data_IF_355331137644
#
_entry.id   IF_355331137644
#
_cell.length_a   1.000
_cell.length_b   1.000
_cell.length_c   1.000
_cell.angle_alpha   90.00
_cell.angle_beta   90.00
_cell.angle_gamma   90.00
#
_symmetry.space_group_name_H-M   'P 1'
#
loop_
_entity.id
_entity.type
_entity.pdbx_description
1 polymer ?
#
# COMPACT_ATOMS: atom_id res chain seq x y z
N UNK A 1 9.59 0.75 18.91
CA UNK A 1 9.36 0.57 17.55
C UNK A 1 7.66 0.72 17.77
N UNK A 2 7.18 1.41 16.72
CA UNK A 2 5.41 1.34 16.53
C UNK A 2 5.43 0.09 15.24
N UNK A 3 5.24 -1.01 15.54
CA UNK A 3 4.67 -1.38 14.73
C UNK A 3 3.12 -1.09 13.76
N UNK A 4 3.40 -1.03 12.70
CA UNK A 4 1.75 -1.04 12.26
C UNK A 4 1.37 -1.87 11.76
N UNK A 5 0.08 -2.19 11.91
CA UNK A 5 -0.62 -2.96 11.37
C UNK A 5 -2.00 -2.81 10.36
N UNK A 6 -2.39 -3.42 9.68
CA UNK A 6 -3.66 -3.58 8.70
C UNK A 6 -4.64 -2.70 9.18
N UNK A 7 -5.02 -2.70 11.00
CA UNK A 7 -6.15 -1.89 11.38
C UNK A 7 -5.49 -0.63 11.64
N UNK A 8 -4.20 -0.23 11.48
CA UNK A 8 -3.70 1.26 11.64
C UNK A 8 -4.43 1.75 10.17
N UNK A 9 -3.70 1.62 9.13
CA UNK A 9 -4.58 1.88 7.97
C UNK A 9 -6.26 2.15 8.02
N UNK A 10 -6.44 3.24 7.41
CA UNK A 10 -7.68 4.14 7.69
C UNK A 10 -7.88 3.37 5.31
N UNK A 11 -9.10 2.51 4.83
CA UNK A 11 -9.16 2.21 4.01
C UNK A 11 -10.06 3.73 3.61
N UNK A 12 -9.75 3.91 2.59
CA UNK A 12 -10.33 5.02 1.96
C UNK A 12 -11.18 4.51 0.74
N UNK A 13 -11.79 3.25 0.51
CA UNK A 13 -12.19 3.10 -0.58
C UNK A 13 -11.45 2.79 -1.96
N UNK A 14 -12.35 2.09 -2.83
CA UNK A 14 -11.53 1.75 -4.24
C UNK A 14 -12.98 2.96 -5.41
N UNK A 15 -11.81 3.04 -5.94
CA UNK A 15 -12.34 4.42 -7.14
C UNK A 15 -11.65 3.66 -8.40
N UNK A 16 -12.48 3.44 -9.28
CA UNK A 16 -12.27 2.63 -10.66
C UNK A 16 -11.27 1.61 -10.70
N UNK A 17 -11.19 0.92 -9.96
CA UNK A 17 -10.37 -0.46 -9.02
C UNK A 17 -8.68 -0.27 -9.03
N UNK A 18 -8.81 1.05 -8.21
CA UNK A 18 -7.46 1.47 -7.04
C UNK A 18 -8.12 1.85 -5.90
N UNK A 19 -7.23 0.53 -5.30
CA UNK A 19 -7.46 1.27 -3.74
C UNK A 19 -6.93 2.19 -3.74
N UNK A 20 -7.58 2.49 -2.63
CA UNK A 20 -6.43 3.91 -1.29
C UNK A 20 -6.77 3.78 -0.24
N UNK A 21 -5.47 3.48 0.70
CA UNK A 21 -5.26 3.87 2.45
C UNK A 21 -4.65 4.96 2.74
N UNK A 22 -5.37 5.65 4.06
CA UNK A 22 -4.48 6.42 4.30
C UNK A 22 -3.83 5.57 5.64
N UNK A 23 -2.65 6.15 5.86
CA UNK A 23 -1.79 5.69 7.45
C UNK A 23 -1.65 6.65 7.98
N UNK A 24 -2.33 6.76 9.37
CA UNK A 24 -1.87 8.30 10.25
C UNK A 24 -0.71 8.99 10.83
N UNK A 25 0.54 8.28 10.26
CA UNK A 25 1.68 8.92 10.49
C UNK A 25 2.40 9.64 9.44
N UNK A 26 1.57 9.62 8.05
CA UNK A 26 1.84 10.38 7.32
C UNK A 26 0.63 11.27 6.55
N UNK A 27 1.24 12.38 5.40
CA UNK A 27 0.16 13.18 4.99
C UNK A 27 -0.58 12.00 3.43
N UNK A 28 0.26 11.31 3.05
CA UNK A 28 -0.02 10.79 1.57
C UNK A 28 -0.93 9.62 1.57
N UNK A 29 -1.14 9.45 0.31
CA UNK A 29 -2.29 8.39 0.28
C UNK A 29 -1.22 7.23 -0.30
N UNK A 30 -1.77 6.14 0.18
CA UNK A 30 -1.32 4.78 -0.72
C UNK A 30 -2.64 4.88 -1.80
N UNK A 31 -2.19 3.96 -2.68
CA UNK A 31 -2.76 3.95 -3.98
C UNK A 31 -2.32 2.18 -4.31
N UNK A 32 -3.37 1.35 -4.56
CA UNK A 32 -2.99 0.01 -5.07
C UNK A 32 -3.96 -0.16 -6.42
N UNK A 33 -3.58 -1.21 -6.69
CA UNK A 33 -4.01 -1.84 -8.31
C UNK A 33 -3.71 -3.37 -8.21
N UNK A 34 -4.45 -3.79 -8.63
CA UNK A 34 -4.19 -5.70 -8.52
C UNK A 34 -2.77 -5.68 -9.80
N UNK A 35 -2.61 -4.94 -10.79
CA UNK A 35 -1.18 -4.65 -11.52
C UNK A 35 -0.44 -4.25 -10.96
N UNK A 36 -0.33 -3.07 -9.68
CA UNK A 36 0.85 -2.47 -9.19
C UNK A 36 0.44 -1.69 -7.93
N UNK A 37 1.53 -1.20 -6.94
CA UNK A 37 1.36 -0.52 -5.79
C UNK A 37 1.83 0.84 -5.81
N UNK A 38 1.40 1.47 -5.38
CA UNK A 38 2.14 3.12 -5.49
C UNK A 38 1.69 4.05 -4.32
N UNK A 39 2.66 4.01 -3.97
CA UNK A 39 3.10 4.72 -2.09
C UNK A 39 3.23 6.02 -2.79
N UNK A 40 1.84 6.78 -2.59
CA UNK A 40 2.30 8.69 -2.84
C UNK A 40 3.16 9.77 -1.75
N UNK A 41 3.64 8.63 -0.54
CA UNK A 41 4.37 8.97 0.33
C UNK A 41 5.56 9.15 0.06
N UNK A 42 6.53 9.42 -0.88
CA UNK A 42 7.65 9.46 -1.53
C UNK A 42 7.64 10.73 -2.15
N UNK A 43 7.57 11.61 -0.73
CA UNK A 43 8.24 13.24 -0.29
C UNK A 43 9.66 13.33 -0.97
N UNK A 44 10.30 11.95 -1.19
CA UNK A 44 11.80 11.99 -2.26
C UNK A 44 11.96 12.02 -3.65
N UNK A 45 10.52 12.41 -4.50
CA UNK A 45 10.56 12.31 -5.72
C UNK A 45 11.01 11.00 -6.62
N UNK A 46 10.68 9.47 -5.39
CA UNK A 46 11.01 8.57 -6.39
C UNK A 46 9.50 7.80 -6.22
N UNK A 47 9.38 8.25 -7.93
CA UNK A 47 8.18 7.84 -8.06
C UNK A 47 8.48 5.33 -8.27
N UNK A 48 8.54 4.87 -6.85
CA UNK A 48 8.72 3.28 -6.62
C UNK A 48 7.35 2.97 -7.29
N UNK A 49 6.99 2.71 -7.94
CA UNK A 49 5.97 1.47 -8.48
C UNK A 49 6.43 0.39 -7.92
N UNK A 50 5.97 -0.61 -6.72
CA UNK A 50 6.60 -1.35 -6.17
C UNK A 50 5.50 -3.06 -7.15
N UNK A 51 6.29 -3.72 -7.68
CA UNK A 51 5.43 -4.97 -8.14
C UNK A 51 5.21 -5.47 -6.68
N UNK A 52 4.09 -5.89 -6.55
CA UNK A 52 3.62 -6.89 -5.42
C UNK A 52 4.32 -7.69 -5.89
N UNK A 53 4.80 -8.49 -4.64
CA UNK A 53 5.35 -9.93 -4.61
C UNK A 53 4.16 -11.15 -4.99
N UNK A 54 3.38 -11.26 -5.71
CA UNK A 54 2.33 -12.06 -5.88
C UNK A 54 2.73 -13.47 -6.53
N UNK A 55 1.96 -14.93 -5.90
CA UNK A 55 3.21 -16.21 -6.44
C UNK A 55 2.29 -16.25 -7.37
N UNK A 56 2.35 -16.65 -8.53
CA UNK A 56 2.32 -16.66 -9.92
C UNK A 56 0.91 -17.79 -10.07
N UNK A 57 0.19 -16.99 -10.61
CA UNK A 57 -1.54 -17.48 -10.71
C UNK A 57 -2.44 -16.83 -9.72
N UNK A 58 -1.72 -16.20 -8.43
CA UNK A 58 -2.79 -15.89 -7.55
C UNK A 58 -3.07 -14.72 -7.57
N UNK A 59 -4.40 -13.87 -7.82
CA UNK A 59 -5.11 -12.58 -7.95
C UNK A 59 -4.62 -11.63 -6.85
N UNK A 60 -3.90 -10.54 -7.06
CA UNK A 60 -3.56 -9.69 -6.05
C UNK A 60 -4.91 -9.30 -5.46
N UNK A 61 -4.82 -9.07 -4.07
CA UNK A 61 -6.28 -8.77 -3.45
C UNK A 61 -5.35 -7.40 -2.25
N UNK A 62 -6.73 -6.84 -1.82
CA UNK A 62 -6.28 -5.75 -1.07
C UNK A 62 -5.64 -6.17 0.03
N UNK A 63 -6.12 -7.15 0.46
CA UNK A 63 -5.18 -7.72 2.13
C UNK A 63 -3.70 -7.64 1.69
N UNK A 64 -2.79 -8.39 0.10
CA UNK A 64 -1.51 -8.16 -0.42
C UNK A 64 -1.03 -7.02 -0.26
N UNK A 65 -1.93 -6.22 -0.72
CA UNK A 65 -1.73 -4.64 -0.85
C UNK A 65 -1.30 -4.40 0.67
N UNK A 66 -2.84 -4.13 1.86
CA UNK A 66 -2.37 -3.65 3.25
C UNK A 66 -1.31 -4.41 3.80
N UNK A 67 -1.00 -5.33 3.78
CA UNK A 67 0.52 -5.80 3.94
C UNK A 67 1.68 -5.74 3.32
N UNK A 68 1.77 -5.20 2.44
CA UNK A 68 2.63 -4.60 1.32
C UNK A 68 3.21 -2.85 2.42
N UNK A 69 2.27 -2.50 2.20
CA UNK A 69 2.14 -1.09 2.88
C UNK A 69 2.60 -1.30 3.99
N UNK A 70 1.91 -2.10 5.25
CA UNK A 70 2.20 -2.27 6.82
C UNK A 70 3.73 -2.84 6.87
N UNK A 71 4.76 -3.82 6.05
CA UNK A 71 5.91 -4.06 5.86
C UNK A 71 6.82 -2.69 5.54
N UNK A 72 5.97 -1.91 4.48
CA UNK A 72 6.95 -0.70 4.06
C UNK A 72 7.20 0.42 5.72
N UNK A 73 5.85 0.72 6.08
CA UNK A 73 5.68 1.20 7.04
C UNK A 73 6.26 0.88 8.48
N UNK A 74 6.54 -0.20 8.28
CA UNK A 74 7.56 -0.68 9.63
C UNK A 74 9.06 -0.61 8.82
N UNK A 75 9.33 -0.72 7.56
CA UNK A 75 10.84 -0.14 7.53
C UNK A 75 11.35 -1.68 6.87
N UNK A 76 10.76 -2.66 6.29
CA UNK A 76 10.97 -3.92 6.18
C UNK A 76 11.23 -4.03 4.37
#
# INVERSE_FOLDING_TARGET
MKVFTLDDLSYNGAHQGVHSWNHPQGADPYYWHPDWLHIAEDATGLHIKRQLDIPEGETPTEQHAAEAIVKHLNGE
#
